data_IF_573275569485
#
_entry.id   IF_573275569485
#
_cell.length_a   1.000
_cell.length_b   1.000
_cell.length_c   1.000
_cell.angle_alpha   90.00
_cell.angle_beta   90.00
_cell.angle_gamma   90.00
#
_symmetry.space_group_name_H-M   'P 1'
#
loop_
_entity.id
_entity.type
_entity.pdbx_description
1 polymer ?
#
# COMPACT_ATOMS: atom_id res chain seq x y z
N UNK A 1 -8.69 5.10 -20.47
CA UNK A 1 -8.13 4.46 -19.07
C UNK A 1 -7.81 5.30 -18.08
N UNK A 2 -7.66 6.91 -18.32
CA UNK A 2 -7.64 7.90 -17.50
C UNK A 2 -8.30 7.70 -16.22
N UNK A 3 -9.42 7.85 -16.70
CA UNK A 3 -10.72 8.04 -14.95
C UNK A 3 -10.70 6.42 -14.72
N UNK A 4 -9.96 5.51 -14.81
CA UNK A 4 -9.81 4.02 -13.96
C UNK A 4 -8.55 4.43 -13.34
N UNK A 5 -7.68 5.44 -13.77
CA UNK A 5 -6.58 5.72 -13.39
C UNK A 5 -6.59 6.97 -12.38
N UNK A 6 -7.65 7.76 -12.07
CA UNK A 6 -7.91 8.86 -11.35
C UNK A 6 -8.34 8.02 -9.60
N UNK A 7 -9.34 7.19 -10.14
CA UNK A 7 -9.97 5.97 -8.90
C UNK A 7 -8.92 5.29 -8.55
N UNK A 8 -7.68 4.97 -8.71
CA UNK A 8 -6.68 4.89 -8.41
C UNK A 8 -5.96 5.50 -7.33
N UNK A 9 -5.49 6.75 -8.10
CA UNK A 9 -4.93 7.92 -7.11
C UNK A 9 -6.00 8.16 -5.84
N UNK A 10 -7.14 8.12 -6.38
CA UNK A 10 -8.12 8.41 -4.89
C UNK A 10 -8.21 7.12 -4.09
N UNK A 11 -8.03 6.13 -4.17
CA UNK A 11 -7.72 4.54 -3.49
C UNK A 11 -5.96 4.70 -2.77
N UNK A 12 -5.08 5.08 -3.63
CA UNK A 12 -3.74 5.68 -2.84
C UNK A 12 -4.57 6.83 -1.53
N UNK A 13 -5.18 7.53 -2.24
CA UNK A 13 -5.14 8.83 -0.89
C UNK A 13 -6.27 8.54 0.37
N UNK A 14 -6.95 7.34 0.04
CA UNK A 14 -8.00 6.28 0.78
C UNK A 14 -6.83 5.40 2.18
N UNK A 15 -5.98 4.88 1.42
CA UNK A 15 -5.05 4.28 2.34
C UNK A 15 -3.98 5.02 2.86
N UNK A 16 -3.56 6.36 2.15
CA UNK A 16 -2.69 7.65 3.02
C UNK A 16 -3.54 7.84 4.12
N UNK A 17 -4.76 8.30 4.05
CA UNK A 17 -5.55 8.78 5.25
C UNK A 17 -5.87 7.45 6.31
N UNK A 18 -5.91 6.85 5.71
CA UNK A 18 -6.21 5.29 6.88
C UNK A 18 -5.06 5.28 7.83
N UNK A 19 -3.37 5.10 7.22
CA UNK A 19 -1.88 5.16 7.48
C UNK A 19 -2.17 6.15 8.48
N UNK A 20 -2.70 7.61 8.20
CA UNK A 20 -2.65 8.77 9.16
C UNK A 20 -3.39 8.77 10.06
N UNK A 21 -4.88 7.69 10.41
CA UNK A 21 -5.25 7.24 11.17
C UNK A 21 -4.64 6.53 12.38
N UNK A 22 -4.04 5.41 11.93
CA UNK A 22 -3.58 4.60 12.60
C UNK A 22 -1.75 4.90 13.17
N UNK A 23 -1.48 6.30 12.62
CA UNK A 23 -0.16 6.66 13.27
C UNK A 23 -0.70 7.81 13.77
N UNK A 24 -2.03 8.57 13.96
CA UNK A 24 -2.37 9.51 15.27
C UNK A 24 -2.15 8.82 16.69
N UNK A 25 -2.56 6.84 16.22
CA UNK A 25 -2.54 6.17 17.72
C UNK A 25 -1.30 6.29 18.17
N UNK A 26 -0.22 6.38 17.61
CA UNK A 26 0.85 6.27 17.78
C UNK A 26 1.64 7.24 18.85
N UNK A 27 0.63 8.27 19.31
CA UNK A 27 1.08 8.97 19.96
C UNK A 27 0.13 8.98 21.25
N UNK A 28 -0.58 8.06 21.47
CA UNK A 28 -1.34 8.17 22.96
C UNK A 28 -0.72 6.00 23.46
N UNK A 29 -0.93 6.65 25.32
CA UNK A 29 -0.29 5.33 25.86
C UNK A 29 -1.11 4.06 25.30
N UNK A 30 -0.14 2.89 25.10
CA UNK A 30 -0.94 1.36 24.64
C UNK A 30 -2.74 1.43 25.01
N UNK A 31 -3.03 2.03 26.53
CA UNK A 31 -4.35 1.14 27.04
C UNK A 31 -5.10 2.07 26.22
N UNK A 32 -4.99 3.36 25.47
CA UNK A 32 -5.79 4.29 25.17
C UNK A 32 -6.16 4.33 23.76
N UNK A 33 -4.83 3.61 23.20
CA UNK A 33 -5.10 3.29 21.35
C UNK A 33 -5.50 1.70 21.21
N UNK A 34 -5.08 0.94 22.01
CA UNK A 34 -5.20 -0.49 22.09
C UNK A 34 -7.31 -0.78 21.20
N UNK A 35 -8.16 -0.03 22.12
CA UNK A 35 -10.00 -0.36 21.58
C UNK A 35 -9.31 0.18 20.27
N UNK A 36 -8.87 1.18 19.81
CA UNK A 36 -9.25 1.46 18.10
C UNK A 36 -7.81 0.45 17.18
N UNK A 37 -7.27 -0.24 17.86
CA UNK A 37 -5.60 -0.23 17.07
C UNK A 37 -5.78 -1.30 15.73
N UNK A 38 -6.52 -2.27 16.61
CA UNK A 38 -6.99 -3.46 15.67
C UNK A 38 -7.90 -3.42 13.94
N UNK A 39 -8.86 -2.35 14.98
CA UNK A 39 -9.71 -1.72 13.56
C UNK A 39 -8.93 -1.14 12.78
N UNK A 40 -8.23 -0.18 13.03
CA UNK A 40 -6.97 0.77 12.49
C UNK A 40 -6.33 0.12 11.38
N UNK A 41 -5.61 -1.29 12.10
CA UNK A 41 -4.61 -2.15 11.27
C UNK A 41 -5.52 -2.51 10.37
N UNK A 42 -6.63 -3.39 10.38
CA UNK A 42 -7.70 -4.23 9.62
C UNK A 42 -8.17 -3.42 8.36
N UNK A 43 -8.41 -1.68 8.70
CA UNK A 43 -9.12 -0.91 7.46
C UNK A 43 -7.73 -0.66 6.83
N UNK A 44 -6.72 -0.50 7.11
CA UNK A 44 -5.53 0.05 5.87
C UNK A 44 -5.73 -1.74 5.32
N UNK A 45 -5.44 -2.64 6.39
CA UNK A 45 -5.13 -3.76 5.61
C UNK A 45 -6.41 -4.40 4.39
N UNK A 46 -7.51 -3.80 4.62
CA UNK A 46 -8.42 -4.27 3.64
C UNK A 46 -8.42 -3.07 2.21
N UNK A 47 -8.25 -1.52 2.39
CA UNK A 47 -8.22 -0.58 1.04
C UNK A 47 -7.03 -1.07 0.81
N UNK A 48 -5.84 -1.54 1.29
CA UNK A 48 -4.64 -2.06 0.47
C UNK A 48 -4.97 -3.07 -0.80
N UNK A 49 -5.61 -4.24 0.09
CA UNK A 49 -6.14 -5.05 -0.66
C UNK A 49 -7.20 -5.01 -1.92
N UNK A 50 -8.12 -4.05 -1.78
CA UNK A 50 -8.85 -3.56 -2.13
C UNK A 50 -8.23 -2.59 -3.76
N UNK A 51 -6.79 -2.05 -3.02
CA UNK A 51 -5.97 -1.25 -4.35
C UNK A 51 -5.72 -1.93 -5.16
N UNK A 52 -5.01 -2.85 -4.72
CA UNK A 52 -4.18 -3.77 -5.54
C UNK A 52 -4.76 -4.97 -6.48
N UNK A 53 -6.09 -5.06 -6.19
CA UNK A 53 -6.64 -6.27 -6.89
C UNK A 53 -7.31 -5.18 -7.39
N UNK A 54 -8.19 -3.72 -8.02
CA UNK A 54 -8.18 -3.11 -8.76
C UNK A 54 -7.08 -2.67 -9.68
N UNK A 55 -5.91 -2.36 -9.22
CA UNK A 55 -4.16 -2.36 -9.92
C UNK A 55 -4.11 -3.45 -10.79
N UNK A 56 -4.12 -4.43 -10.42
CA UNK A 56 -3.60 -5.59 -11.34
C UNK A 56 -5.04 -5.75 -12.74
N UNK A 57 -6.42 -5.38 -12.44
CA UNK A 57 -7.66 -5.73 -13.27
C UNK A 57 -7.37 -4.09 -14.80
N UNK A 58 -7.45 -2.73 -13.80
CA UNK A 58 -6.92 -2.02 -14.64
C UNK A 58 -5.72 -1.48 -15.50
N UNK A 59 -4.30 -2.30 -14.59
CA UNK A 59 -3.33 -1.31 -15.08
C UNK A 59 -2.19 -3.16 -15.58
N UNK A 60 -2.06 -3.67 -14.52
CA UNK A 60 -1.49 -4.75 -14.76
C UNK A 60 -1.68 -5.92 -15.51
N UNK A 61 -2.93 -6.45 -15.35
CA UNK A 61 -3.48 -7.34 -16.47
C UNK A 61 -3.52 -6.95 -17.71
N UNK A 62 -3.96 -5.64 -18.19
CA UNK A 62 -3.76 -5.17 -19.52
C UNK A 62 -2.93 -5.14 -20.11
N UNK A 63 -1.53 -4.72 -19.62
CA UNK A 63 -0.01 -4.37 -19.76
C UNK A 63 0.63 -5.92 -20.07
N UNK A 64 0.28 -6.58 -19.38
CA UNK A 64 0.47 -7.97 -19.40
C UNK A 64 0.29 -8.87 -20.58
N UNK A 65 -1.32 -8.55 -20.77
CA UNK A 65 -2.03 -9.37 -22.04
C UNK A 65 -1.62 -8.54 -23.05
N UNK A 66 -1.02 -7.65 -23.41
CA UNK A 66 -0.87 -6.60 -24.74
C UNK A 66 0.64 -6.85 -24.67
N UNK A 67 1.49 -7.92 -23.92
CA UNK A 67 3.11 -7.10 -23.66
C UNK A 67 4.05 -6.14 -23.78
N UNK A 68 3.44 -5.31 -22.91
CA UNK A 68 3.46 -3.64 -22.69
C UNK A 68 4.23 -3.41 -21.41
N UNK A 69 4.17 -4.53 -20.41
CA UNK A 69 4.54 -3.91 -19.38
C UNK A 69 6.38 -3.49 -19.34
N UNK A 70 6.90 -4.42 -19.95
CA UNK A 70 8.15 -4.77 -20.24
C UNK A 70 8.70 -3.06 -21.27
N UNK A 71 7.84 -2.13 -21.55
CA UNK A 71 8.20 -1.04 -22.30
C UNK A 71 8.22 0.34 -20.97
N UNK A 72 7.82 -0.11 -20.09
CA UNK A 72 7.60 1.29 -19.10
C UNK A 72 9.02 0.59 -17.66
N UNK A 73 10.39 1.78 -17.98
CA UNK A 73 11.40 1.27 -17.34
C UNK A 73 11.37 1.01 -15.99
N UNK A 74 10.37 1.19 -15.15
CA UNK A 74 10.30 0.51 -13.67
C UNK A 74 9.27 -0.23 -13.13
N UNK A 75 8.66 -1.01 -14.44
CA UNK A 75 7.74 -1.69 -14.32
C UNK A 75 8.20 -2.90 -13.07
N UNK A 76 9.29 -3.35 -13.18
CA UNK A 76 9.81 -4.72 -12.52
C UNK A 76 9.79 -4.21 -11.43
N UNK A 77 10.96 -3.16 -10.98
CA UNK A 77 11.28 -2.67 -9.84
C UNK A 77 9.93 -2.60 -8.92
N UNK A 78 8.63 -1.87 -9.47
CA UNK A 78 7.77 -1.62 -9.35
C UNK A 78 6.93 -3.18 -8.54
N UNK A 79 7.29 -3.78 -9.27
CA UNK A 79 6.52 -5.12 -8.74
C UNK A 79 7.05 -5.80 -8.01
N UNK A 80 8.35 -5.70 -8.08
CA UNK A 80 9.65 -6.34 -6.95
C UNK A 80 9.37 -4.99 -5.42
N UNK A 81 9.21 -4.66 -5.27
CA UNK A 81 8.47 -3.76 -4.48
C UNK A 81 7.67 -3.83 -3.56
N UNK A 82 6.49 -3.98 -4.63
CA UNK A 82 4.94 -4.72 -4.45
C UNK A 82 5.29 -5.71 -3.60
N UNK A 83 6.09 -6.70 -4.28
CA UNK A 83 6.28 -8.14 -3.72
C UNK A 83 6.50 -8.18 -2.10
N UNK A 84 7.99 -7.21 -2.32
CA UNK A 84 8.89 -7.05 -0.92
C UNK A 84 7.62 -6.60 0.54
N UNK A 85 7.07 -5.61 -0.34
CA UNK A 85 5.90 -4.77 1.23
C UNK A 85 4.96 -5.61 1.37
N UNK A 86 4.16 -7.09 0.48
CA UNK A 86 3.58 -7.39 1.03
C UNK A 86 4.14 -8.89 1.74
N UNK A 87 5.57 -9.18 1.49
CA UNK A 87 6.23 -10.55 2.30
C UNK A 87 5.97 -9.20 4.14
N UNK A 88 7.18 -8.16 3.68
CA UNK A 88 6.97 -7.63 4.72
C UNK A 88 5.65 -7.29 5.87
N UNK A 89 4.53 -6.81 5.14
CA UNK A 89 3.45 -6.63 6.16
C UNK A 89 2.95 -7.74 6.26
N UNK A 90 2.57 -9.32 6.13
CA UNK A 90 2.14 -10.39 6.38
C UNK A 90 3.47 -10.71 7.31
N UNK A 91 4.90 -10.93 7.24
CA UNK A 91 5.78 -10.65 8.60
C UNK A 91 5.01 -10.12 9.80
N UNK A 92 4.71 -8.60 10.05
CA UNK A 92 5.10 -8.04 10.58
C UNK A 92 3.02 -8.38 11.09
N UNK A 93 2.24 -8.48 10.68
CA UNK A 93 0.97 -9.47 11.12
C UNK A 93 1.23 -10.51 12.20
N UNK A 94 2.45 -11.26 11.82
CA UNK A 94 2.83 -12.64 12.49
C UNK A 94 3.08 -11.99 13.83
N UNK A 95 4.02 -11.34 13.36
CA UNK A 95 5.01 -11.18 14.66
C UNK A 95 4.30 -9.84 15.60
N UNK A 96 3.52 -9.24 15.28
CA UNK A 96 3.23 -8.53 16.31
C UNK A 96 1.74 -8.57 16.43
N UNK A 97 1.56 -9.99 17.39
CA UNK A 97 0.71 -10.29 18.01
C UNK A 97 -0.14 -8.99 18.78
N UNK A 98 -1.17 -9.08 19.71
CA UNK A 98 -1.63 -8.47 20.56
C UNK A 98 -0.59 -8.38 22.14
N UNK A 99 -0.16 -9.71 22.42
CA UNK A 99 0.56 -9.70 23.33
C UNK A 99 2.26 -9.09 23.10
N UNK A 100 2.52 -9.35 22.05
CA UNK A 100 3.49 -8.64 21.74
C UNK A 100 3.64 -6.95 21.43
N UNK A 101 2.66 -6.66 20.80
CA UNK A 101 2.50 -4.88 20.81
C UNK A 101 2.39 -4.57 22.28
N UNK A 102 1.65 -5.06 23.33
CA UNK A 102 1.30 -4.22 24.51
C UNK A 102 2.69 -4.65 25.45
N UNK A 103 3.61 -5.58 24.73
CA UNK A 103 4.74 -5.86 25.46
C UNK A 103 5.83 -4.71 25.14
N UNK A 104 5.55 -4.51 23.95
CA UNK A 104 6.62 -3.57 23.17
C UNK A 104 6.11 -2.27 21.95
N UNK A 105 4.81 -1.55 22.86
CA UNK A 105 4.60 -0.69 22.48
C UNK A 105 5.51 0.39 21.42
N UNK A 106 6.53 0.74 21.76
CA UNK A 106 7.56 1.48 21.28
C UNK A 106 7.64 0.55 20.19
N UNK A 107 8.54 -0.38 20.17
CA UNK A 107 8.89 -0.93 19.03
C UNK A 107 7.91 -1.33 17.64
N UNK A 108 6.82 -1.85 18.10
CA UNK A 108 5.88 -2.15 17.54
C UNK A 108 5.57 -0.21 16.52
N UNK A 109 5.57 0.74 16.81
CA UNK A 109 5.66 2.30 16.69
C UNK A 109 6.37 2.25 15.64
N UNK A 110 8.07 1.93 15.90
CA UNK A 110 8.63 1.85 14.99
C UNK A 110 8.90 0.95 13.90
N UNK A 111 8.52 0.00 14.32
CA UNK A 111 8.08 -1.13 12.76
C UNK A 111 7.02 -0.76 11.86
N UNK A 112 5.82 -0.03 12.67
CA UNK A 112 4.62 -0.07 11.69
C UNK A 112 4.80 1.19 10.71
N UNK A 113 6.07 2.75 11.98
CA UNK A 113 6.46 3.78 10.24
C UNK A 113 7.32 3.13 9.71
N UNK A 114 7.87 1.99 9.79
CA UNK A 114 8.78 2.02 9.02
C UNK A 114 8.18 1.21 7.34
N UNK A 115 7.03 0.04 7.68
CA UNK A 115 5.94 -0.16 6.52
C UNK A 115 5.38 1.07 5.93
N UNK A 116 4.73 2.02 6.96
CA UNK A 116 4.00 3.44 6.36
C UNK A 116 4.93 4.11 5.17
N UNK A 117 5.96 4.52 5.52
CA UNK A 117 6.84 4.90 4.85
C UNK A 117 7.48 4.20 3.34
N UNK A 118 7.47 2.86 3.19
CA UNK A 118 7.58 1.62 2.26
C UNK A 118 6.07 1.50 1.42
N UNK A 119 5.00 1.92 1.85
CA UNK A 119 3.85 1.96 1.30
C UNK A 119 3.72 3.47 0.96
N UNK A 120 3.87 4.50 1.35
CA UNK A 120 4.12 5.78 0.57
C UNK A 120 4.62 5.83 -0.48
N UNK A 121 6.48 5.62 0.03
CA UNK A 121 7.20 5.44 -1.82
C UNK A 121 6.29 4.63 -2.35
N UNK A 122 5.80 3.46 -2.19
CA UNK A 122 5.60 2.68 -3.49
C UNK A 122 4.27 3.29 -4.03
N UNK A 123 3.47 3.65 -3.22
CA UNK A 123 2.17 4.72 -4.26
C UNK A 123 2.82 5.79 -4.98
N UNK A 124 3.34 6.54 -4.56
CA UNK A 124 3.82 7.91 -4.84
C UNK A 124 4.89 7.26 -6.60
N UNK A 125 5.79 6.51 -6.21
CA UNK A 125 6.38 5.99 -7.48
C UNK A 125 5.58 5.52 -8.42
N UNK A 126 4.53 5.01 -8.06
CA UNK A 126 3.44 4.35 -8.90
C UNK A 126 2.49 5.45 -9.67
N UNK A 127 1.88 6.34 -8.85
CA UNK A 127 1.36 7.21 -9.08
C UNK A 127 2.45 8.80 -10.18
N UNK A 128 3.39 8.48 -9.94
CA UNK A 128 4.75 9.60 -11.21
C UNK A 128 5.19 8.51 -12.55
N UNK A 129 5.45 7.47 -12.16
CA UNK A 129 6.25 6.88 -13.04
C UNK A 129 5.36 5.24 -13.77
N UNK A 130 4.49 4.45 -13.16
CA UNK A 130 3.82 3.62 -13.72
C UNK A 130 2.69 4.08 -14.52
N UNK A 131 1.51 4.86 -13.59
CA UNK A 131 0.42 5.46 -14.24
C UNK A 131 0.18 5.94 -15.29
N UNK A 132 1.00 7.22 -15.41
CA UNK A 132 1.17 8.11 -16.93
C UNK A 132 1.59 7.32 -18.11
N UNK A 133 2.60 6.23 -17.60
CA UNK A 133 3.17 5.48 -18.99
C UNK A 133 2.35 4.40 -19.28
N UNK A 134 1.22 3.70 -18.11
CA UNK A 134 0.24 3.29 -18.34
C UNK A 134 -1.31 3.72 -19.61
N UNK A 135 -1.86 4.73 -19.27
CA UNK A 135 -2.36 5.96 -20.10
C UNK A 135 -1.80 5.94 -21.24
N UNK A 136 -0.45 6.24 -21.55
CA UNK A 136 0.42 6.29 -22.21
C UNK A 136 0.33 5.39 -23.61
N UNK A 137 0.26 4.03 -23.18
CA UNK A 137 0.61 2.93 -23.80
C UNK A 137 -1.23 2.62 -24.13
N UNK A 138 -1.78 1.97 -22.95
CA UNK A 138 -3.21 1.49 -22.84
C UNK A 138 -3.99 2.31 -24.09
N UNK A 139 -3.87 3.69 -24.18
CA UNK A 139 -4.82 4.61 -24.92
C UNK A 139 -4.29 4.76 -26.33
N UNK A 140 -3.31 4.21 -26.72
CA UNK A 140 -2.64 4.18 -28.05
C UNK A 140 -2.47 2.61 -28.36
N UNK A 141 -3.16 1.68 -28.00
CA UNK A 141 -3.56 0.29 -28.18
C UNK A 141 -4.78 0.19 -28.06
#
# INVERSE_FOLDING_TARGET
MRKRIEELIEQHRDVRSAVARLTALFDLPYQDAEPHLYAARADIGRRVMRCLKFQDEVVLAPLHERGLLSRIPCSASIESRTRELRLLYSAHIVDWTAGAIAKDWPGYIASAKRLNVLLHELTALKETQLYPEAIRLLDRA
#
